data_IF_646528008872
#
_entry.id   IF_646528008872
#
_cell.length_a   1.000
_cell.length_b   1.000
_cell.length_c   1.000
_cell.angle_alpha   90.00
_cell.angle_beta   90.00
_cell.angle_gamma   90.00
#
_symmetry.space_group_name_H-M   'P 1'
#
loop_
_entity.id
_entity.type
_entity.pdbx_description
1 polymer ?
#
# COMPACT_ATOMS: atom_id res chain seq x y z
N UNK A 1 -36.04 37.55 -12.14
CA UNK A 1 -35.77 37.03 -12.85
C UNK A 1 -34.14 36.35 -13.66
N UNK A 2 -33.40 37.86 -13.84
CA UNK A 2 -32.60 37.57 -14.71
C UNK A 2 -30.97 36.67 -13.62
N UNK A 3 -31.27 36.31 -12.30
CA UNK A 3 -30.41 35.32 -11.53
C UNK A 3 -31.23 34.32 -11.71
N UNK A 4 -31.68 34.10 -11.69
CA UNK A 4 -32.50 32.37 -11.50
C UNK A 4 -32.21 31.99 -13.22
N UNK A 5 -31.90 32.60 -14.26
CA UNK A 5 -31.26 32.69 -15.15
C UNK A 5 -29.50 32.05 -15.53
N UNK A 6 -28.73 32.95 -15.00
CA UNK A 6 -27.66 32.36 -14.22
C UNK A 6 -27.36 31.56 -13.52
N UNK A 7 -28.12 31.01 -12.45
CA UNK A 7 -27.86 29.98 -11.72
C UNK A 7 -28.32 28.81 -12.26
N UNK A 8 -29.24 28.48 -13.23
CA UNK A 8 -29.74 27.32 -14.31
C UNK A 8 -28.53 27.36 -15.30
N UNK A 9 -28.23 28.30 -16.02
CA UNK A 9 -26.74 28.34 -16.85
C UNK A 9 -25.60 27.73 -16.13
N UNK A 10 -25.05 28.07 -14.90
CA UNK A 10 -24.20 27.57 -14.01
C UNK A 10 -24.24 26.11 -13.55
N UNK A 11 -25.14 25.56 -13.24
CA UNK A 11 -25.61 24.42 -13.07
C UNK A 11 -25.87 23.64 -14.16
N UNK A 12 -26.33 23.85 -14.97
CA UNK A 12 -26.19 22.98 -16.78
C UNK A 12 -25.23 23.08 -17.08
N UNK A 13 -24.17 24.17 -16.78
CA UNK A 13 -22.74 23.96 -17.22
C UNK A 13 -21.81 22.89 -16.66
N UNK A 14 -22.32 22.68 -15.06
CA UNK A 14 -21.50 21.37 -14.16
C UNK A 14 -21.75 20.47 -14.51
N UNK A 15 -23.14 20.23 -15.00
CA UNK A 15 -23.61 18.89 -15.36
C UNK A 15 -23.18 18.61 -16.95
N UNK A 16 -22.74 19.36 -17.75
CA UNK A 16 -21.84 19.15 -18.82
C UNK A 16 -20.29 18.95 -18.80
N UNK A 17 -19.70 19.76 -17.47
CA UNK A 17 -18.18 19.49 -17.50
C UNK A 17 -18.21 17.95 -16.88
N UNK A 18 -19.11 18.04 -15.77
CA UNK A 18 -19.10 16.36 -15.29
C UNK A 18 -19.33 15.00 -16.46
N UNK A 19 -20.13 15.24 -17.20
CA UNK A 19 -20.73 14.11 -17.99
C UNK A 19 -19.38 14.06 -19.09
N UNK A 20 -18.66 15.22 -19.66
CA UNK A 20 -17.38 14.95 -20.89
C UNK A 20 -16.46 14.45 -19.92
N UNK A 21 -16.47 14.72 -18.71
CA UNK A 21 -14.97 14.13 -18.00
C UNK A 21 -15.46 12.54 -17.64
N UNK A 22 -16.46 11.97 -17.21
CA UNK A 22 -16.73 11.29 -17.14
C UNK A 22 -16.78 9.74 -18.25
N UNK A 23 -17.38 10.67 -19.54
CA UNK A 23 -17.51 10.10 -20.95
C UNK A 23 -15.61 9.79 -21.55
N UNK A 24 -14.97 10.93 -21.36
CA UNK A 24 -13.48 11.02 -21.33
C UNK A 24 -12.39 10.28 -20.67
N UNK A 25 -13.07 9.31 -19.45
CA UNK A 25 -12.55 8.57 -18.40
C UNK A 25 -12.45 7.65 -19.08
N UNK A 26 -13.83 6.76 -19.20
CA UNK A 26 -14.66 5.76 -20.01
C UNK A 26 -14.19 5.21 -21.04
N UNK A 27 -13.54 6.12 -22.01
CA UNK A 27 -13.03 5.70 -22.93
C UNK A 27 -11.51 5.33 -23.17
N UNK A 28 -11.18 6.47 -22.00
CA UNK A 28 -9.61 6.07 -21.30
C UNK A 28 -9.29 4.81 -20.82
N UNK A 29 -10.29 4.50 -20.10
CA UNK A 29 -10.81 3.28 -19.49
C UNK A 29 -10.87 1.93 -19.96
N UNK A 30 -11.32 1.82 -21.16
CA UNK A 30 -11.73 1.18 -22.43
C UNK A 30 -10.21 0.96 -23.35
N UNK A 31 -9.30 1.68 -23.40
CA UNK A 31 -7.98 1.54 -23.83
C UNK A 31 -6.79 0.93 -23.02
N UNK A 32 -6.96 0.79 -22.09
CA UNK A 32 -6.33 -0.03 -20.90
C UNK A 32 -6.03 -1.49 -20.79
N UNK A 33 -5.49 -2.05 -20.91
CA UNK A 33 -5.26 -4.17 -20.72
C UNK A 33 -5.84 -3.58 -19.07
N UNK A 34 -6.62 -5.16 -19.83
CA UNK A 34 -7.12 -5.86 -18.70
C UNK A 34 -6.14 -6.21 -16.98
N UNK A 35 -5.56 -6.55 -17.19
CA UNK A 35 -4.73 -6.08 -15.88
C UNK A 35 -4.00 -4.78 -15.48
N UNK A 36 -4.07 -3.82 -15.81
CA UNK A 36 -3.91 -2.47 -15.83
C UNK A 36 -5.25 -1.87 -15.12
N UNK A 37 -6.05 -2.12 -15.66
CA UNK A 37 -7.49 -1.57 -15.32
C UNK A 37 -7.60 -2.50 -13.75
N UNK A 38 -7.65 -3.66 -13.62
CA UNK A 38 -7.56 -4.27 -12.23
C UNK A 38 -6.84 -4.17 -11.04
N UNK A 39 -5.91 -3.65 -11.65
CA UNK A 39 -4.51 -2.82 -10.67
C UNK A 39 -4.74 -1.87 -10.12
N UNK A 40 -5.37 -0.74 -10.59
CA UNK A 40 -5.63 0.63 -10.84
C UNK A 40 -7.34 0.46 -9.94
N UNK A 41 -8.13 -0.44 -10.29
CA UNK A 41 -9.20 -0.65 -9.33
C UNK A 41 -9.08 -1.49 -8.10
N UNK A 42 -8.22 -2.30 -7.92
CA UNK A 42 -7.63 -2.45 -6.31
C UNK A 42 -7.05 -0.81 -6.20
N UNK A 43 -6.19 -0.22 -6.56
CA UNK A 43 -5.70 1.22 -5.64
C UNK A 43 -6.83 2.04 -5.28
N UNK A 44 -7.85 2.38 -6.22
CA UNK A 44 -8.76 3.13 -5.86
C UNK A 44 -9.75 2.82 -5.27
N UNK A 45 -9.96 1.45 -5.05
CA UNK A 45 -10.59 1.01 -3.95
C UNK A 45 -9.98 1.14 -2.63
N UNK A 46 -8.61 0.69 -2.26
CA UNK A 46 -7.68 1.24 -1.03
C UNK A 46 -7.89 2.82 -0.88
N UNK A 47 -7.95 3.34 -1.44
CA UNK A 47 -7.73 4.78 -1.17
C UNK A 47 -8.75 5.60 -1.19
N UNK A 48 -10.17 5.29 -2.25
CA UNK A 48 -10.87 6.19 -2.17
C UNK A 48 -12.47 5.37 -1.92
N UNK A 49 -12.43 4.16 -2.21
CA UNK A 49 -13.31 3.23 -1.93
C UNK A 49 -14.59 2.90 -3.14
N UNK A 50 -15.55 2.09 -2.95
CA UNK A 50 -16.34 1.48 -4.39
C UNK A 50 -16.56 3.09 -4.94
N UNK A 51 -17.02 3.55 -4.36
CA UNK A 51 -17.75 4.97 -5.34
C UNK A 51 -16.55 6.22 -5.92
N UNK A 52 -15.57 6.16 -5.72
CA UNK A 52 -14.42 6.95 -6.33
C UNK A 52 -14.42 8.13 -4.98
N UNK A 53 -14.83 9.33 -6.27
CA UNK A 53 -14.55 10.94 -5.44
C UNK A 53 -15.39 11.48 -4.96
N UNK A 54 -16.86 10.30 -4.83
CA UNK A 54 -18.15 11.18 -4.70
C UNK A 54 -18.09 10.90 -2.85
N UNK A 55 -18.86 11.77 -2.53
CA UNK A 55 -19.26 12.50 -1.28
C UNK A 55 -19.69 11.06 -0.50
N UNK A 56 -18.65 10.79 0.63
CA UNK A 56 -19.43 9.32 1.50
C UNK A 56 -18.46 8.21 1.08
N UNK A 57 -17.96 8.21 -0.12
CA UNK A 57 -16.91 7.38 -0.37
C UNK A 57 -15.84 6.85 0.56
N UNK A 58 -15.29 6.46 1.25
CA UNK A 58 -14.02 5.79 2.24
C UNK A 58 -13.45 4.63 1.63
N UNK A 59 -12.04 4.92 1.63
CA UNK A 59 -11.28 3.80 1.16
C UNK A 59 -10.60 2.48 2.60
N UNK A 60 -10.53 1.45 1.62
CA UNK A 60 -9.98 0.20 3.12
C UNK A 60 -8.86 1.01 4.15
N UNK A 61 -8.27 1.63 3.01
CA UNK A 61 -7.40 2.17 4.47
C UNK A 61 -7.32 3.46 5.49
N UNK A 62 -8.49 4.17 5.13
CA UNK A 62 -9.16 5.04 6.39
C UNK A 62 -9.82 4.42 6.71
N UNK A 63 -10.66 3.11 6.87
CA UNK A 63 -11.64 2.68 7.37
C UNK A 63 -10.30 1.57 8.43
N UNK A 64 -9.62 0.88 7.97
CA UNK A 64 -8.66 -0.02 8.66
C UNK A 64 -7.63 1.40 9.72
N UNK A 65 -7.51 2.49 9.39
CA UNK A 65 -7.01 3.59 10.30
C UNK A 65 -8.18 4.17 11.49
N UNK A 66 -9.20 3.62 11.19
CA UNK A 66 -10.13 3.93 12.08
C UNK A 66 -9.55 3.68 13.67
N UNK A 67 -9.79 4.67 14.82
CA UNK A 67 -9.20 4.26 16.23
C UNK A 67 -9.93 3.19 16.96
N UNK A 68 -11.05 2.73 16.83
CA UNK A 68 -11.39 1.48 17.16
C UNK A 68 -11.34 0.53 16.29
N UNK A 69 -10.69 0.46 14.98
CA UNK A 69 -10.42 -0.95 14.75
C UNK A 69 -8.72 -1.21 14.63
N UNK A 70 -8.33 0.31 13.88
CA UNK A 70 -6.48 -0.57 14.13
C UNK A 70 -5.52 -1.18 13.23
N UNK A 71 -6.58 -1.72 12.77
CA UNK A 71 -5.86 -2.74 11.47
C UNK A 71 -5.06 -2.14 10.52
N UNK A 72 -3.80 -2.98 10.68
CA UNK A 72 -2.37 -3.28 9.60
C UNK A 72 -3.25 -3.74 8.57
N UNK A 73 -3.29 -2.75 6.98
CA UNK A 73 -3.94 -3.51 5.53
C UNK A 73 -2.90 -3.02 4.93
N UNK A 74 -2.50 -3.98 4.30
CA UNK A 74 -1.53 -3.91 2.40
C UNK A 74 -2.06 -2.92 2.22
N UNK A 75 -0.53 -1.86 1.54
CA UNK A 75 -0.69 -1.02 0.28
C UNK A 75 -0.69 -1.24 -0.93
N UNK A 76 -1.93 -1.42 -1.83
CA UNK A 76 -1.10 -2.21 -3.61
C UNK A 76 -0.55 -0.76 -3.96
N UNK A 77 0.07 -1.17 -5.06
CA UNK A 77 0.60 -0.82 -6.14
C UNK A 77 -0.11 -0.60 -7.34
N UNK A 78 -0.37 0.86 -7.81
CA UNK A 78 -0.55 0.98 -9.04
C UNK A 78 0.34 0.42 -10.62
N UNK A 79 1.39 -0.58 -10.43
CA UNK A 79 1.88 -1.15 -10.88
C UNK A 79 2.99 -1.86 -10.61
N UNK A 80 3.20 -2.88 -11.78
CA UNK A 80 4.44 -4.22 -11.31
C UNK A 80 5.80 -3.13 -11.46
N UNK A 81 6.60 -3.17 -10.19
CA UNK A 81 7.96 -2.90 -10.32
C UNK A 81 8.73 -4.13 -10.94
N UNK A 82 10.00 -4.06 -12.02
CA UNK A 82 10.50 -4.41 -12.97
C UNK A 82 11.90 -3.96 -12.54
N UNK A 83 13.11 -4.71 -11.40
CA UNK A 83 14.55 -4.30 -11.56
C UNK A 83 15.07 -4.94 -12.35
N UNK A 84 16.21 -3.94 -12.96
CA UNK A 84 17.07 -4.78 -13.97
C UNK A 84 18.41 -4.22 -13.29
N UNK A 85 19.12 -5.19 -13.35
CA UNK A 85 20.72 -4.95 -12.60
C UNK A 85 21.52 -6.10 -13.88
N UNK A 86 22.87 -5.30 -13.82
CA UNK A 86 23.75 -5.97 -14.92
C UNK A 86 24.90 -5.30 -14.27
N UNK A 87 25.93 -6.09 -15.58
CA UNK A 87 27.09 -5.25 -15.46
C UNK A 87 27.38 -3.34 -16.42
N UNK A 88 27.88 -2.84 -16.15
CA UNK A 88 28.06 -1.94 -17.70
C UNK A 88 28.38 -2.10 -18.47
N UNK A 89 27.06 -1.46 -19.64
CA UNK A 89 27.10 -2.09 -20.67
C UNK A 89 26.19 -3.28 -21.28
N UNK A 90 25.79 -4.05 -20.04
CA UNK A 90 24.79 -5.57 -20.14
C UNK A 90 23.56 -4.78 -20.82
N UNK A 91 23.63 -3.88 -21.25
CA UNK A 91 21.97 -3.43 -22.45
C UNK A 91 20.88 -2.98 -21.67
N UNK A 92 21.19 -3.30 -20.31
CA UNK A 92 19.49 -2.87 -19.48
C UNK A 92 19.19 -1.47 -19.92
N UNK A 93 19.69 -0.14 -19.85
CA UNK A 93 18.72 0.77 -20.69
C UNK A 93 18.72 0.86 -22.08
N UNK A 94 19.02 -0.18 -23.05
CA UNK A 94 18.60 -0.42 -24.23
C UNK A 94 17.91 -0.95 -24.44
N UNK A 95 17.30 -2.69 -23.33
CA UNK A 95 16.25 -3.04 -23.53
C UNK A 95 15.21 -2.54 -22.94
N UNK A 96 15.07 -1.56 -21.96
CA UNK A 96 13.81 -0.68 -21.71
C UNK A 96 13.73 0.30 -22.87
N UNK A 97 14.50 0.79 -23.27
CA UNK A 97 13.99 1.89 -24.77
C UNK A 97 13.27 0.60 -25.82
N UNK A 98 13.95 -0.41 -26.00
CA UNK A 98 13.19 -1.31 -26.87
C UNK A 98 11.89 -1.61 -26.49
N UNK A 99 12.24 -2.34 -25.17
CA UNK A 99 10.13 -2.31 -24.71
C UNK A 99 9.15 -1.57 -25.04
N UNK A 100 9.77 -0.17 -24.72
CA UNK A 100 8.68 1.15 -24.87
C UNK A 100 8.95 1.50 -26.19
N UNK A 101 9.20 1.15 -27.01
CA UNK A 101 9.72 1.83 -28.26
C UNK A 101 9.95 3.32 -28.16
N UNK A 102 10.69 3.59 -27.08
CA UNK A 102 11.09 5.24 -27.10
C UNK A 102 12.24 5.08 -26.61
N UNK A 103 13.10 6.16 -27.25
CA UNK A 103 14.66 6.23 -26.25
C UNK A 103 14.19 7.19 -25.46
N UNK A 104 14.00 6.85 -24.25
CA UNK A 104 14.09 7.80 -23.07
C UNK A 104 15.34 7.61 -22.12
N UNK A 105 15.85 6.44 -21.79
CA UNK A 105 17.08 6.25 -21.36
C UNK A 105 18.26 6.41 -22.16
N UNK A 106 19.84 7.10 -21.78
CA UNK A 106 20.52 7.72 -22.53
C UNK A 106 21.41 6.59 -22.34
N UNK A 107 21.63 6.35 -23.90
CA UNK A 107 22.46 4.92 -24.32
C UNK A 107 23.52 5.59 -24.61
N UNK A 108 24.81 4.83 -24.30
CA UNK A 108 26.19 4.93 -24.36
C UNK A 108 27.72 3.88 -24.32
N UNK A 109 28.84 4.19 -24.19
CA UNK A 109 29.79 3.28 -23.91
C UNK A 109 30.43 3.61 -22.82
N UNK A 110 30.31 5.17 -22.56
CA UNK A 110 30.33 5.63 -20.92
C UNK A 110 29.24 5.52 -20.12
N UNK A 111 29.97 6.12 -18.95
CA UNK A 111 29.01 5.28 -17.70
C UNK A 111 27.31 6.58 -17.64
N UNK A 112 26.63 6.27 -18.95
CA UNK A 112 25.32 7.19 -18.33
C UNK A 112 24.89 7.16 -17.10
N UNK A 113 24.48 5.45 -17.05
CA UNK A 113 23.64 5.85 -15.62
C UNK A 113 24.59 5.90 -14.44
N UNK A 114 24.79 6.83 -13.88
CA UNK A 114 24.66 6.84 -12.26
C UNK A 114 24.15 6.61 -10.96
N UNK A 115 22.93 7.14 -11.28
CA UNK A 115 22.07 6.82 -10.65
C UNK A 115 20.79 5.85 -10.23
N UNK A 116 19.47 5.18 -9.94
CA UNK A 116 18.26 5.03 -10.24
C UNK A 116 17.43 5.48 -10.87
N UNK A 117 17.06 5.07 -12.52
CA UNK A 117 15.96 5.16 -12.99
C UNK A 117 14.99 4.72 -13.33
N UNK A 118 14.10 5.14 -12.51
CA UNK A 118 12.41 4.88 -13.19
C UNK A 118 11.69 5.44 -13.89
N UNK A 119 11.51 4.15 -14.72
CA UNK A 119 10.86 4.94 -16.00
C UNK A 119 9.34 4.21 -16.00
N UNK A 120 8.53 5.03 -16.26
CA UNK A 120 7.07 4.59 -16.31
C UNK A 120 6.39 5.63 -17.20
N UNK A 121 4.87 5.29 -17.45
CA UNK A 121 3.76 5.62 -18.44
C UNK A 121 3.16 6.59 -17.47
N UNK A 122 3.10 7.61 -18.50
CA UNK A 122 1.59 9.11 -17.91
C UNK A 122 0.97 9.12 -19.15
N UNK A 123 0.53 10.46 -19.02
CA UNK A 123 -0.17 11.03 -19.98
C UNK A 123 0.83 12.21 -20.54
N UNK A 124 1.90 12.64 -19.99
CA UNK A 124 2.79 13.52 -20.82
C UNK A 124 4.13 12.94 -20.30
N UNK A 125 5.07 13.46 -21.18
CA UNK A 125 6.40 13.09 -20.92
C UNK A 125 7.10 14.20 -19.89
N UNK A 126 7.83 13.63 -19.08
CA UNK A 126 8.29 14.65 -17.87
C UNK A 126 9.63 13.67 -17.21
N UNK A 127 10.20 14.65 -16.76
CA UNK A 127 11.46 13.72 -15.91
C UNK A 127 11.73 14.68 -14.65
N UNK A 128 12.13 13.37 -13.52
CA UNK A 128 11.94 13.79 -12.10
C UNK A 128 12.99 13.46 -11.50
N UNK A 129 13.57 14.27 -10.91
CA UNK A 129 14.73 14.23 -9.77
C UNK A 129 14.93 14.31 -8.17
N UNK A 130 15.34 13.76 -8.09
CA UNK A 130 15.54 13.51 -6.60
C UNK A 130 14.41 13.56 -5.85
N UNK A 131 14.18 14.68 -4.80
CA UNK A 131 12.56 14.37 -3.65
C UNK A 131 11.43 14.44 -4.54
N UNK A 132 11.13 15.20 -6.25
CA UNK A 132 9.88 15.02 -6.95
C UNK A 132 9.73 13.93 -7.19
N UNK A 133 10.90 12.91 -7.44
CA UNK A 133 10.83 11.25 -7.29
C UNK A 133 10.43 10.31 -5.99
N UNK A 134 10.82 11.30 -4.75
CA UNK A 134 10.73 10.20 -3.89
C UNK A 134 8.59 11.06 -3.96
N UNK A 135 8.58 12.33 -3.71
CA UNK A 135 7.27 12.77 -3.79
C UNK A 135 6.34 11.66 -4.84
N UNK A 136 6.88 11.32 -5.88
CA UNK A 136 6.04 10.82 -6.68
C UNK A 136 6.06 8.76 -6.34
N UNK A 137 6.59 8.59 -5.59
CA UNK A 137 6.61 6.81 -5.01
C UNK A 137 7.01 6.88 -3.57
N UNK A 138 5.42 7.35 -2.72
CA UNK A 138 5.67 6.99 -0.95
C UNK A 138 6.71 5.91 -0.58
N UNK A 139 6.72 4.76 -1.32
CA UNK A 139 6.96 3.57 -0.79
C UNK A 139 8.67 3.73 -1.02
N UNK A 140 9.53 4.80 -1.72
CA UNK A 140 11.18 4.86 -1.38
C UNK A 140 10.83 5.40 -0.18
N UNK A 141 11.10 6.21 0.30
CA UNK A 141 10.93 6.90 1.63
C UNK A 141 12.00 5.77 2.80
N UNK A 142 11.89 4.77 2.39
CA UNK A 142 12.81 3.89 3.34
C UNK A 142 14.79 4.04 2.20
N UNK A 143 14.64 4.52 1.09
CA UNK A 143 15.64 4.27 0.30
C UNK A 143 16.76 5.50 0.45
N UNK A 144 15.80 6.54 0.79
CA UNK A 144 16.51 8.29 1.53
C UNK A 144 17.51 7.79 2.73
N UNK A 145 18.04 6.20 3.57
CA UNK A 145 18.76 6.10 4.13
C UNK A 145 20.44 6.23 3.98
N UNK A 146 20.05 6.10 2.23
CA UNK A 146 21.15 5.34 1.89
C UNK A 146 21.64 6.84 1.48
N UNK A 147 23.23 7.30 2.41
CA UNK A 147 23.68 9.03 2.33
C UNK A 147 24.04 8.93 0.69
N UNK A 148 23.38 10.15 -0.53
CA UNK A 148 24.33 10.03 -1.32
C UNK A 148 22.92 10.05 -2.26
N UNK A 149 21.92 9.04 -2.09
CA UNK A 149 21.01 8.17 -3.36
C UNK A 149 20.02 9.63 -3.57
N UNK A 150 19.33 10.57 -2.89
CA UNK A 150 18.82 11.16 -3.28
C UNK A 150 18.76 12.35 -4.12
N UNK A 151 20.07 12.59 -4.84
CA UNK A 151 20.31 13.16 -5.81
C UNK A 151 20.88 12.30 -6.75
N UNK A 152 20.66 10.88 -6.98
CA UNK A 152 20.93 10.28 -7.47
C UNK A 152 19.83 9.23 -8.14
N UNK A 153 18.47 9.30 -7.93
CA UNK A 153 17.31 8.76 -8.35
C UNK A 153 16.74 9.45 -9.19
N UNK A 154 15.96 9.13 -10.17
CA UNK A 154 15.27 9.93 -11.43
C UNK A 154 13.99 9.08 -11.58
N UNK A 155 13.39 9.73 -12.22
CA UNK A 155 12.17 9.23 -13.21
C UNK A 155 11.64 9.49 -14.46
N UNK A 156 12.17 9.03 -15.03
CA UNK A 156 11.68 9.46 -16.61
C UNK A 156 10.03 8.85 -16.93
N UNK A 157 9.17 9.42 -17.12
CA UNK A 157 7.54 9.73 -17.47
C UNK A 157 7.85 9.24 -19.17
N UNK A 158 7.42 8.16 -19.61
CA UNK A 158 7.22 7.85 -21.31
C UNK A 158 5.11 8.11 -21.48
N UNK A 159 5.11 8.28 -22.94
CA UNK A 159 3.44 8.63 -23.07
C UNK A 159 3.69 7.30 -24.27
N UNK A 160 4.56 6.35 -24.37
CA UNK A 160 3.81 4.79 -25.05
C UNK A 160 3.08 4.59 -24.59
N UNK A 161 2.74 3.67 -25.25
CA UNK A 161 1.61 2.48 -24.66
C UNK A 161 2.25 0.71 -25.39
N UNK A 162 3.34 1.16 -25.48
CA UNK A 162 3.27 -0.51 -26.05
C UNK A 162 3.31 -1.32 -24.86
N UNK A 163 3.32 -2.90 -25.36
CA UNK A 163 2.68 -3.83 -25.06
C UNK A 163 2.61 -3.77 -23.44
N UNK A 164 2.88 -4.08 -22.33
CA UNK A 164 1.89 -3.70 -20.92
C UNK A 164 2.56 -2.89 -20.35
N UNK A 165 3.40 -1.55 -20.92
CA UNK A 165 4.05 -0.73 -20.23
C UNK A 165 3.53 0.13 -19.29
N UNK A 166 2.03 0.51 -19.61
CA UNK A 166 0.89 0.99 -18.52
C UNK A 166 1.05 0.20 -17.38
N UNK A 167 0.77 -0.75 -16.95
CA UNK A 167 1.27 -1.85 -15.88
C UNK A 167 2.45 -1.91 -15.20
N UNK A 168 3.54 -0.94 -15.80
CA UNK A 168 4.93 -1.34 -15.18
C UNK A 168 5.86 0.06 -14.99
N UNK A 169 6.56 -0.36 -13.71
CA UNK A 169 7.35 0.72 -13.60
C UNK A 169 8.98 0.09 -13.88
N UNK A 170 9.62 0.30 -15.05
CA UNK A 170 10.72 -0.39 -15.30
C UNK A 170 12.18 0.33 -13.75
N UNK A 171 12.78 -0.05 -13.10
CA UNK A 171 14.07 0.27 -12.43
C UNK A 171 15.12 0.25 -12.94
N UNK A 172 15.68 0.82 -14.02
CA UNK A 172 17.29 0.99 -14.69
C UNK A 172 18.12 0.94 -13.29
N UNK A 173 19.24 0.28 -12.89
CA UNK A 173 20.57 0.33 -12.16
C UNK A 173 21.71 0.87 -12.28
N UNK A 174 22.22 1.45 -11.89
CA UNK A 174 23.70 1.93 -12.28
C UNK A 174 24.47 0.53 -12.90
N UNK A 175 25.34 0.64 -13.62
CA UNK A 175 26.12 -0.60 -14.04
C UNK A 175 27.39 -0.92 -13.11
N UNK A 176 27.30 -2.44 -12.51
CA UNK A 176 27.88 -2.31 -11.86
C UNK A 176 29.50 -2.68 -12.27
N UNK A 177 30.12 -2.49 -11.68
CA UNK A 177 31.88 -2.73 -12.24
C UNK A 177 32.76 -3.00 -10.95
N UNK A 178 34.07 -3.75 -11.38
CA UNK A 178 34.69 -4.16 -10.45
C UNK A 178 36.09 -2.86 -10.52
N UNK A 179 36.75 -2.81 -9.68
CA UNK A 179 37.67 -1.77 -9.16
C UNK A 179 37.42 -0.58 -8.57
N UNK A 180 38.15 0.61 -8.80
CA UNK A 180 38.09 1.53 -7.93
C UNK A 180 37.11 2.64 -8.09
N UNK A 181 36.17 2.12 -9.20
CA UNK A 181 35.09 3.12 -9.55
C UNK A 181 34.25 3.19 -7.79
N UNK A 182 34.09 4.61 -7.40
CA UNK A 182 33.08 5.09 -6.43
C UNK A 182 32.16 5.21 -6.84
N UNK A 183 31.20 4.64 -6.54
CA UNK A 183 29.79 5.53 -6.28
C UNK A 183 29.45 6.48 -5.08
N UNK A 184 28.61 7.28 -5.75
CA UNK A 184 28.06 8.25 -4.94
C UNK A 184 26.88 8.01 -3.95
N UNK A 185 27.03 6.72 -3.97
CA UNK A 185 25.88 6.17 -2.47
C UNK A 185 26.18 4.04 -2.41
N UNK A 186 26.20 3.32 -1.62
CA UNK A 186 26.49 2.36 -1.55
C UNK A 186 25.12 1.08 -2.90
N UNK A 187 25.86 1.45 -3.51
CA UNK A 187 25.09 0.63 -4.87
C UNK A 187 24.55 -0.79 -4.53
N UNK A 188 25.42 -1.73 -3.73
CA UNK A 188 24.63 -2.90 -3.59
C UNK A 188 23.86 -2.87 -2.57
N UNK A 189 24.11 -2.22 -1.25
CA UNK A 189 22.87 -2.01 -0.32
C UNK A 189 21.52 -1.48 -0.84
N UNK A 190 21.54 -0.62 -1.42
CA UNK A 190 20.47 0.10 -2.21
C UNK A 190 19.54 -0.82 -3.72
N UNK A 191 20.44 -1.37 -3.64
CA UNK A 191 19.88 -2.46 -4.70
C UNK A 191 18.90 -4.03 -3.93
N UNK A 192 19.39 -4.42 -3.02
CA UNK A 192 19.10 -5.30 -1.93
C UNK A 192 17.72 -4.65 -1.58
N UNK A 193 18.02 -3.51 -0.75
CA UNK A 193 16.50 -2.60 -0.49
C UNK A 193 15.58 -2.58 -1.32
N UNK A 194 16.14 -2.26 -2.70
CA UNK A 194 14.92 -2.27 -3.89
C UNK A 194 14.24 -3.62 -4.24
N UNK A 195 14.99 -4.42 -4.29
CA UNK A 195 14.63 -6.14 -4.16
C UNK A 195 13.58 -6.35 -3.40
N UNK A 196 13.30 -5.95 -1.76
CA UNK A 196 12.37 -6.33 -1.18
C UNK A 196 10.77 -5.48 -1.84
N UNK A 197 11.51 -4.71 -2.29
CA UNK A 197 10.26 -3.51 -2.76
C UNK A 197 9.82 -3.86 -4.65
N UNK A 198 10.42 -4.89 -5.17
CA UNK A 198 9.92 -4.84 -6.78
C UNK A 198 8.84 -6.45 -6.36
N UNK A 199 8.71 -6.70 -7.93
CA UNK A 199 7.88 -7.82 -8.39
C UNK A 199 8.75 -8.91 -8.93
N UNK A 200 9.48 -8.48 -10.21
CA UNK A 200 10.34 -9.03 -10.67
C UNK A 200 12.29 -8.85 -11.29
N UNK A 201 13.12 -9.49 -10.89
CA UNK A 201 14.32 -8.91 -11.03
C UNK A 201 15.20 -9.46 -12.30
N UNK A 202 15.16 -8.83 -13.53
CA UNK A 202 15.93 -9.63 -14.59
C UNK A 202 17.61 -8.73 -14.26
N UNK A 203 18.11 -10.07 -14.93
CA UNK A 203 19.89 -9.92 -14.59
C UNK A 203 20.16 -10.17 -15.87
N UNK A 204 21.20 -9.44 -16.02
CA UNK A 204 21.45 -9.01 -17.79
C UNK A 204 23.00 -9.73 -17.26
N UNK A 205 23.81 -10.41 -18.27
CA UNK A 205 25.70 -10.59 -18.39
C UNK A 205 25.51 -10.36 -19.82
N UNK A 206 26.49 -9.61 -20.04
CA UNK A 206 26.89 -9.39 -21.02
C UNK A 206 28.45 -10.21 -21.13
N UNK A 207 28.08 -10.89 -22.74
CA UNK A 207 29.79 -12.39 -22.90
C UNK A 207 30.77 -11.18 -23.23
N UNK A 208 30.76 -10.19 -23.36
CA UNK A 208 32.20 -9.66 -24.33
C UNK A 208 32.76 -8.67 -22.69
N UNK A 209 32.10 -8.00 -21.93
CA UNK A 209 32.52 -7.21 -21.11
C UNK A 209 32.65 -8.31 -19.76
N UNK A 210 32.59 -7.35 -18.90
CA UNK A 210 32.97 -7.89 -17.33
C UNK A 210 31.70 -9.47 -16.65
N UNK A 211 31.39 -9.92 -17.45
CA UNK A 211 30.36 -11.26 -17.42
C UNK A 211 30.30 -11.59 -15.93
N UNK A 212 31.77 -11.76 -15.42
CA UNK A 212 31.72 -12.34 -13.95
C UNK A 212 32.31 -11.11 -13.50
N UNK A 213 31.93 -10.23 -13.05
CA UNK A 213 32.25 -8.84 -12.28
C UNK A 213 31.65 -9.21 -10.50
N UNK A 214 33.34 -9.58 -9.66
CA UNK A 214 32.96 -10.08 -8.70
C UNK A 214 31.36 -9.17 -7.77
N UNK A 215 31.62 -7.72 -8.25
CA UNK A 215 30.41 -6.90 -7.10
C UNK A 215 29.14 -7.58 -7.62
N UNK A 216 28.82 -7.76 -8.89
CA UNK A 216 27.48 -8.62 -9.37
C UNK A 216 27.08 -9.59 -8.68
N UNK A 217 28.35 -10.78 -8.82
CA UNK A 217 28.23 -11.71 -8.41
C UNK A 217 27.52 -11.77 -7.11
N UNK A 218 28.74 -10.60 -5.95
CA UNK A 218 28.00 -10.69 -4.51
C UNK A 218 26.34 -10.04 -4.60
N UNK A 219 25.88 -9.43 -5.17
CA UNK A 219 24.88 -8.67 -5.11
C UNK A 219 23.52 -9.97 -5.91
N UNK A 220 23.87 -10.62 -7.06
CA UNK A 220 23.38 -12.02 -7.08
C UNK A 220 23.36 -12.65 -6.10
N UNK A 221 24.48 -13.41 -5.60
CA UNK A 221 24.42 -13.97 -4.36
C UNK A 221 23.65 -13.96 -2.85
N UNK A 222 23.39 -12.33 -2.55
CA UNK A 222 22.58 -12.19 -1.52
C UNK A 222 21.44 -11.78 -1.94
N UNK A 223 20.90 -11.57 -3.54
CA UNK A 223 19.55 -11.74 -3.51
C UNK A 223 19.00 -12.96 -3.90
N UNK A 224 19.89 -14.14 -4.39
CA UNK A 224 19.48 -15.05 -4.03
C UNK A 224 18.61 -16.16 -2.96
N UNK A 225 19.49 -15.76 -2.03
CA UNK A 225 18.91 -15.93 -0.55
C UNK A 225 17.66 -15.67 -0.27
N UNK A 226 17.33 -14.72 -0.36
CA UNK A 226 16.15 -13.94 0.14
C UNK A 226 14.75 -13.66 -1.33
N UNK A 227 15.35 -13.57 -2.65
CA UNK A 227 14.34 -13.37 -3.67
C UNK A 227 14.53 -13.97 -4.98
N UNK A 228 14.68 -15.59 -4.50
CA UNK A 228 15.03 -16.69 -5.40
C UNK A 228 13.78 -16.25 -6.56
N UNK A 229 12.98 -16.38 -5.96
CA UNK A 229 11.79 -16.81 -6.97
C UNK A 229 11.34 -15.58 -7.68
N UNK A 230 12.17 -14.35 -7.68
CA UNK A 230 12.19 -13.11 -8.65
C UNK A 230 12.89 -13.11 -9.50
N UNK A 231 14.05 -13.46 -9.26
CA UNK A 231 14.92 -13.44 -10.41
C UNK A 231 14.71 -14.40 -11.65
N UNK A 232 15.43 -13.60 -13.02
CA UNK A 232 15.47 -14.46 -13.65
C UNK A 232 17.02 -14.04 -14.44
N UNK A 233 17.27 -14.67 -15.27
CA UNK A 233 18.82 -14.66 -15.79
C UNK A 233 18.88 -14.53 -17.11
N UNK A 234 19.37 -13.69 -17.84
CA UNK A 234 19.71 -14.07 -19.60
C UNK A 234 21.39 -13.09 -19.63
N UNK A 235 21.43 -13.83 -20.81
CA UNK A 235 23.01 -13.69 -21.66
C UNK A 235 22.32 -12.10 -22.64
N UNK A 236 22.65 -11.04 -22.72
CA UNK A 236 22.50 -10.22 -23.05
C UNK A 236 24.01 -9.97 -24.26
N UNK A 237 23.26 -9.28 -25.29
CA UNK A 237 23.90 -9.10 -26.19
C UNK A 237 25.06 -10.22 -26.93
N UNK A 238 24.05 -10.96 -27.46
CA UNK A 238 24.26 -12.33 -27.83
C UNK A 238 24.66 -12.65 -29.13
N UNK A 239 24.53 -11.45 -29.87
CA UNK A 239 24.64 -11.15 -31.38
C UNK A 239 26.20 -10.54 -31.44
N UNK A 240 26.36 -10.37 -30.64
CA UNK A 240 27.85 -10.01 -30.44
C UNK A 240 28.90 -10.52 -30.45
N UNK A 241 28.69 -11.85 -30.54
CA UNK A 241 29.47 -13.21 -30.31
C UNK A 241 29.83 -13.62 -31.57
N UNK A 242 29.96 -13.48 -32.63
CA UNK A 242 30.01 -14.52 -33.85
C UNK A 242 29.98 -15.81 -33.81
N UNK A 243 31.04 -16.31 -33.39
CA UNK A 243 31.12 -17.87 -33.29
C UNK A 243 30.14 -18.11 -32.46
N UNK A 244 29.34 -19.30 -32.62
CA UNK A 244 28.93 -20.08 -31.88
C UNK A 244 29.65 -20.90 -30.81
N UNK A 245 31.02 -21.35 -31.21
CA UNK A 245 31.49 -21.97 -30.27
C UNK A 245 31.86 -21.21 -29.08
N UNK A 246 32.25 -20.30 -29.30
CA UNK A 246 32.55 -19.03 -28.18
C UNK A 246 31.58 -18.30 -27.34
N UNK A 247 30.14 -18.36 -27.97
CA UNK A 247 29.32 -18.22 -27.18
C UNK A 247 28.58 -19.11 -26.01
N UNK A 248 28.86 -20.43 -26.41
CA UNK A 248 28.78 -21.62 -25.84
C UNK A 248 29.80 -21.77 -24.13
N UNK A 249 31.20 -21.35 -25.10
CA UNK A 249 32.19 -21.47 -23.78
C UNK A 249 31.66 -20.09 -22.49
N UNK A 250 31.07 -19.13 -23.17
CA UNK A 250 30.95 -17.89 -21.73
C UNK A 250 29.80 -18.72 -21.18
N UNK A 251 28.30 -18.94 -21.95
CA UNK A 251 27.33 -19.55 -21.44
C UNK A 251 27.36 -20.40 -19.95
N UNK A 252 28.71 -21.56 -20.83
CA UNK A 252 29.31 -22.59 -19.55
C UNK A 252 29.92 -21.52 -18.59
N UNK A 253 30.60 -20.55 -19.18
CA UNK A 253 31.74 -20.35 -17.74
C UNK A 253 30.81 -19.91 -16.78
N UNK A 254 29.65 -18.42 -17.51
CA UNK A 254 29.12 -17.75 -16.68
C UNK A 254 28.04 -19.26 -15.33
N UNK A 255 27.16 -19.71 -16.22
CA UNK A 255 26.35 -20.72 -15.93
C UNK A 255 27.30 -22.14 -14.56
N UNK A 256 29.00 -22.28 -14.71
CA UNK A 256 29.64 -22.37 -13.73
C UNK A 256 29.74 -21.80 -12.42
N UNK A 257 29.63 -20.57 -12.82
CA UNK A 257 30.16 -19.46 -12.08
C UNK A 257 29.08 -19.41 -11.04
N UNK A 258 27.92 -19.36 -11.90
CA UNK A 258 26.33 -18.89 -10.86
C UNK A 258 26.10 -20.04 -10.34
N UNK A 259 26.10 -21.54 -10.77
CA UNK A 259 26.01 -23.01 -10.05
C UNK A 259 26.51 -23.19 -8.65
N UNK A 260 27.88 -22.70 -8.60
CA UNK A 260 28.14 -22.83 -7.42
C UNK A 260 27.92 -21.39 -6.12
N UNK A 261 27.23 -20.91 -6.69
CA UNK A 261 26.83 -19.97 -5.74
C UNK A 261 24.85 -19.32 -5.29
N UNK A 262 24.44 -20.27 -6.30
CA UNK A 262 22.76 -20.25 -6.32
C UNK A 262 22.01 -21.35 -5.95
N UNK A 263 21.07 -21.58 -4.32
CA UNK A 263 20.84 -22.11 -3.84
C UNK A 263 19.99 -23.45 -5.07
N UNK A 264 19.42 -23.14 -5.74
CA UNK A 264 18.56 -23.96 -6.78
C UNK A 264 19.34 -23.90 -7.75
N UNK A 265 20.71 -24.44 -8.52
CA UNK A 265 21.12 -24.67 -9.59
C UNK A 265 20.93 -25.60 -10.46
N UNK A 266 19.41 -26.81 -10.47
CA UNK A 266 19.23 -27.27 -11.03
C UNK A 266 18.15 -27.22 -12.20
N UNK A 267 17.46 -26.35 -11.76
CA UNK A 267 16.21 -24.83 -12.73
C UNK A 267 16.94 -24.03 -13.53
N UNK A 268 18.45 -23.90 -13.07
CA UNK A 268 18.94 -22.17 -13.93
C UNK A 268 18.89 -22.45 -14.98
N UNK A 269 18.22 -21.35 -15.79
CA UNK A 269 18.37 -21.10 -17.44
C UNK A 269 19.21 -20.01 -17.35
N UNK A 270 19.99 -19.96 -18.42
CA UNK A 270 20.54 -18.49 -18.95
C UNK A 270 20.19 -18.56 -20.69
N UNK A 271 19.14 -18.29 -20.67
CA UNK A 271 18.95 -17.75 -22.09
C UNK A 271 19.50 -16.65 -22.69
N UNK A 272 19.91 -16.64 -23.84
CA UNK A 272 20.36 -15.58 -25.07
C UNK A 272 19.38 -14.62 -25.74
N UNK A 273 19.64 -13.74 -25.08
CA UNK A 273 18.76 -12.37 -25.96
C UNK A 273 19.56 -11.46 -26.38
N UNK A 274 19.02 -10.53 -27.90
CA UNK A 274 20.11 -9.42 -28.27
C UNK A 274 18.65 -9.00 -28.35
N UNK A 275 18.47 -7.62 -28.86
CA UNK A 275 18.00 -6.46 -29.12
C UNK A 275 17.85 -6.31 -30.75
N UNK A 276 17.07 -6.53 -31.32
CA UNK A 276 17.00 -6.56 -33.08
C UNK A 276 17.01 -5.50 -33.75
N UNK A 277 17.63 -5.15 -34.89
CA UNK A 277 18.61 -4.23 -35.20
C UNK A 277 18.97 -4.62 -36.48
N UNK A 278 19.08 -3.63 -37.61
CA UNK A 278 19.64 -3.54 -39.20
C UNK A 278 20.90 -4.55 -39.14
N UNK A 279 21.64 -4.71 -38.52
CA UNK A 279 23.17 -5.31 -38.57
C UNK A 279 22.57 -6.69 -38.19
N UNK A 280 21.64 -7.36 -37.14
CA UNK A 280 21.65 -8.32 -36.61
C UNK A 280 19.97 -9.03 -37.14
N UNK A 281 19.08 -8.79 -38.31
CA UNK A 281 18.09 -8.98 -38.58
C UNK A 281 18.22 -10.42 -39.71
N UNK A 282 19.78 -10.58 -40.01
CA UNK A 282 19.87 -12.45 -40.88
C UNK A 282 20.43 -12.92 -39.40
N UNK A 283 21.29 -12.87 -38.49
CA UNK A 283 21.55 -13.69 -37.57
C UNK A 283 20.86 -14.84 -36.85
N UNK A 284 21.63 -16.17 -37.57
CA UNK A 284 20.95 -17.75 -36.98
C UNK A 284 20.86 -17.51 -35.43
N UNK A 285 21.20 -17.22 -34.50
CA UNK A 285 21.31 -17.06 -33.26
C UNK A 285 19.99 -17.19 -32.63
N UNK A 286 19.80 -17.84 -31.77
CA UNK A 286 19.13 -18.04 -30.63
C UNK A 286 18.17 -16.93 -29.81
N UNK A 287 17.44 -16.47 -29.73
CA UNK A 287 16.68 -15.43 -29.14
C UNK A 287 15.60 -15.33 -28.37
N UNK A 288 16.15 -15.61 -27.36
CA UNK A 288 14.38 -15.29 -26.27
C UNK A 288 14.37 -14.35 -25.90
N UNK A 289 14.40 -13.13 -26.66
CA UNK A 289 13.43 -11.85 -26.30
C UNK A 289 12.21 -12.36 -25.66
N UNK A 290 11.33 -13.30 -26.23
CA UNK A 290 10.06 -13.26 -26.03
C UNK A 290 10.08 -13.85 -24.51
N UNK A 291 10.85 -14.67 -24.33
CA UNK A 291 11.11 -15.26 -22.56
C UNK A 291 11.00 -13.98 -21.76
N UNK A 292 11.46 -13.03 -21.72
CA UNK A 292 12.06 -11.78 -21.34
C UNK A 292 10.20 -11.11 -21.11
N UNK A 293 9.78 -10.96 -21.99
CA UNK A 293 8.44 -10.47 -22.60
C UNK A 293 7.41 -11.38 -21.57
N UNK A 294 7.68 -12.34 -21.72
CA UNK A 294 6.63 -13.63 -20.89
C UNK A 294 6.72 -13.93 -19.25
N UNK A 295 7.95 -13.60 -18.68
CA UNK A 295 8.26 -13.33 -17.33
C UNK A 295 7.82 -12.09 -17.07
N UNK A 296 8.03 -10.86 -17.28
CA UNK A 296 7.05 -10.03 -17.73
C UNK A 296 5.69 -9.69 -16.97
N UNK A 297 5.25 -10.39 -18.26
CA UNK A 297 3.48 -10.62 -18.28
C UNK A 297 3.46 -12.14 -16.89
N UNK A 298 3.86 -12.78 -16.77
CA UNK A 298 3.93 -13.80 -15.79
C UNK A 298 3.68 -12.70 -14.42
N UNK A 299 4.85 -12.09 -13.72
CA UNK A 299 5.00 -11.06 -13.03
C UNK A 299 3.69 -10.41 -13.04
N UNK A 300 2.92 -9.80 -13.68
CA UNK A 300 1.89 -8.66 -13.58
C UNK A 300 0.80 -9.82 -13.26
N UNK A 301 0.48 -10.67 -13.85
CA UNK A 301 -0.49 -11.88 -13.77
C UNK A 301 -0.62 -12.28 -11.66
N UNK A 302 0.78 -12.42 -11.45
CA UNK A 302 1.16 -13.00 -10.58
C UNK A 302 0.98 -11.68 -9.49
N UNK A 303 1.18 -10.14 -9.48
CA UNK A 303 0.93 -9.33 -9.01
C UNK A 303 -0.45 -8.96 -8.69
N UNK A 304 -1.63 -9.35 -10.12
CA UNK A 304 -2.54 -8.86 -9.60
C UNK A 304 -3.23 -9.88 -8.48
N UNK A 305 -2.78 -10.99 -8.79
CA UNK A 305 -3.25 -12.40 -7.99
C UNK A 305 -2.96 -12.23 -6.37
N UNK A 306 -1.62 -11.63 -6.47
CA UNK A 306 -1.21 -11.15 -4.80
C UNK A 306 -1.97 -10.27 -4.38
N UNK A 307 -2.26 -9.20 -4.96
CA UNK A 307 -3.23 -7.96 -4.77
C UNK A 307 -4.66 -8.46 -4.47
N UNK A 308 -5.20 -9.13 -5.62
CA UNK A 308 -6.22 -9.89 -4.98
C UNK A 308 -6.30 -10.60 -3.75
N UNK A 309 -5.48 -11.12 -3.29
CA UNK A 309 -5.57 -12.45 -2.48
C UNK A 309 -5.34 -11.40 -0.96
N UNK A 310 -4.89 -10.77 -0.62
CA UNK A 310 -4.33 -9.82 -0.13
C UNK A 310 -5.42 -8.03 0.49
N UNK A 311 -5.92 -7.62 -0.72
CA UNK A 311 -7.46 -7.65 -0.63
C UNK A 311 -8.51 -8.29 0.55
N UNK A 312 -8.70 -9.38 -0.50
CA UNK A 312 -9.73 -10.38 0.45
C UNK A 312 -9.20 -10.46 2.28
N UNK A 313 -7.81 -10.50 2.04
CA UNK A 313 -7.47 -11.05 3.58
C UNK A 313 -7.39 -9.54 4.54
N UNK A 314 -7.27 -8.72 4.07
CA UNK A 314 -7.67 -6.96 4.29
C UNK A 314 -9.11 -6.75 5.19
N UNK A 315 -9.98 -7.37 4.04
CA UNK A 315 -11.61 -6.73 4.42
C UNK A 315 -11.67 -8.01 4.86
N UNK A 316 -11.15 -9.32 5.34
CA UNK A 316 -11.79 -9.87 5.77
C UNK A 316 -11.18 -10.53 7.79
N UNK A 317 -10.15 -9.21 7.43
CA UNK A 317 -9.55 -8.77 9.20
C UNK A 317 -10.01 -7.55 9.63
N UNK A 318 -10.48 -6.63 8.56
CA UNK A 318 -11.27 -5.49 8.97
C UNK A 318 -12.53 -6.32 9.64
N UNK A 319 -13.50 -7.18 9.01
CA UNK A 319 -14.38 -7.44 9.16
C UNK A 319 -14.56 -8.04 10.35
N UNK A 320 -13.70 -8.80 11.03
CA UNK A 320 -13.86 -9.87 12.15
C UNK A 320 -13.11 -8.43 13.18
N UNK A 321 -12.77 -7.77 13.32
CA UNK A 321 -12.25 -6.64 14.08
C UNK A 321 -13.59 -5.56 14.06
N UNK A 322 -14.26 -5.46 12.96
CA UNK A 322 -15.54 -4.61 13.37
C UNK A 322 -16.59 -5.62 14.27
N UNK A 323 -16.38 -7.23 13.74
CA UNK A 323 -17.96 -7.88 14.74
C UNK A 323 -17.12 -7.51 16.04
N UNK A 324 -15.64 -7.36 16.46
CA UNK A 324 -15.23 -8.06 18.10
C UNK A 324 -15.46 -6.44 18.60
N UNK A 325 -15.42 -5.19 17.59
CA UNK A 325 -15.60 -4.15 18.53
C UNK A 325 -17.08 -4.40 18.87
N UNK A 326 -18.69 -4.29 17.95
CA UNK A 326 -19.75 -4.78 17.97
C UNK A 326 -20.22 -5.19 19.10
N UNK A 327 -19.19 -6.46 19.42
CA UNK A 327 -19.53 -7.52 20.93
C UNK A 327 -19.31 -6.73 21.98
N UNK A 328 -18.04 -6.02 21.78
CA UNK A 328 -17.38 -5.60 23.43
C UNK A 328 -18.61 -4.37 23.58
N UNK A 329 -19.13 -3.52 22.91
CA UNK A 329 -20.22 -2.43 22.67
C UNK A 329 -21.60 -2.88 22.96
N UNK A 330 -22.09 -3.72 22.79
CA UNK A 330 -23.20 -4.41 23.24
C UNK A 330 -22.98 -5.18 24.49
N UNK A 331 -21.83 -5.64 25.05
CA UNK A 331 -21.76 -5.69 26.25
C UNK A 331 -21.59 -4.74 26.93
N UNK A 332 -20.84 -3.85 26.75
CA UNK A 332 -20.83 -2.29 27.62
C UNK A 332 -21.96 -1.80 27.97
N UNK A 333 -22.78 -1.79 26.64
CA UNK A 333 -24.12 -1.22 26.62
C UNK A 333 -25.21 -2.10 27.89
N UNK A 334 -24.79 -3.55 27.25
CA UNK A 334 -26.01 -3.94 28.87
C UNK A 334 -25.22 -4.10 30.00
N UNK A 335 -24.32 -3.97 30.27
CA UNK A 335 -23.37 -3.30 31.76
C UNK A 335 -23.98 -2.18 32.20
N UNK A 336 -23.94 -1.14 31.27
CA UNK A 336 -24.43 0.08 31.58
C UNK A 336 -26.08 0.36 32.24
N UNK A 337 -26.50 -0.46 31.42
CA UNK A 337 -28.11 -0.93 31.58
C UNK A 337 -28.35 -1.23 33.23
N UNK A 338 -27.69 -2.24 33.34
CA UNK A 338 -27.72 -3.24 34.64
C UNK A 338 -27.14 -2.12 35.68
N UNK A 339 -26.13 -1.60 35.41
CA UNK A 339 -25.79 -0.37 36.13
C UNK A 339 -26.94 0.80 36.57
N UNK A 340 -27.19 0.95 35.56
CA UNK A 340 -28.56 2.37 35.90
C UNK A 340 -29.57 1.40 36.47
N UNK A 341 -30.11 0.22 35.70
CA UNK A 341 -30.95 -0.31 36.88
C UNK A 341 -31.15 -0.06 38.47
N UNK A 342 -29.62 -0.66 38.47
CA UNK A 342 -28.98 -0.86 40.04
C UNK A 342 -29.14 0.49 40.63
N UNK A 343 -28.91 1.58 40.33
CA UNK A 343 -28.72 3.25 40.43
C UNK A 343 -30.05 3.85 40.79
N UNK A 344 -31.13 3.14 39.75
CA UNK A 344 -32.65 3.54 40.12
C UNK A 344 -33.59 2.57 41.22
N UNK A 345 -32.93 1.07 41.01
CA UNK A 345 -33.25 0.71 42.53
C UNK A 345 -33.16 1.18 43.75
N UNK A 346 -31.70 1.81 43.79
CA UNK A 346 -31.59 2.58 45.16
C UNK A 346 -32.27 3.69 45.38
N UNK A 347 -31.68 4.55 44.10
CA UNK A 347 -33.00 5.91 44.46
C UNK A 347 -34.07 5.71 45.01
N UNK A 348 -34.99 4.46 44.49
CA UNK A 348 -36.23 4.09 44.51
C UNK A 348 -36.58 3.54 46.21
N UNK A 349 -35.74 2.47 46.98
CA UNK A 349 -34.96 2.79 48.14
C UNK A 349 -35.00 3.74 48.88
N UNK A 350 -33.89 4.37 48.61
CA UNK A 350 -33.93 5.87 49.44
C UNK A 350 -34.90 6.62 49.80
N UNK A 351 -35.69 6.91 48.43
CA UNK A 351 -37.55 7.67 48.63
C UNK A 351 -38.01 6.32 49.81
N UNK A 352 -37.94 5.32 49.36
CA UNK A 352 -39.10 4.69 50.42
C UNK A 352 -38.79 4.62 52.02
N UNK A 353 -37.12 4.94 52.04
CA UNK A 353 -36.97 5.14 53.39
C UNK A 353 -37.36 6.79 53.91
N UNK A 354 -36.92 7.29 53.20
CA UNK A 354 -37.42 8.63 53.28
C UNK A 354 -38.81 8.90 54.04
N UNK A 355 -39.85 8.30 52.62
CA UNK A 355 -41.05 7.84 53.07
C UNK A 355 -41.30 7.61 54.39
N UNK A 356 -40.76 6.40 54.43
CA UNK A 356 -41.04 5.66 56.17
C UNK A 356 -40.44 6.41 57.21
N UNK A 357 -39.67 6.89 57.23
CA UNK A 357 -38.89 8.48 57.91
C UNK A 357 -40.05 9.19 58.51
N UNK A 358 -40.32 9.75 57.13
CA UNK A 358 -41.64 11.12 57.08
C UNK A 358 -42.68 10.54 58.00
N UNK A 359 -43.16 9.32 57.59
CA UNK A 359 -44.43 8.75 58.12
C UNK A 359 -44.27 8.39 59.86
N UNK A 360 -43.37 7.75 59.68
CA UNK A 360 -43.28 7.68 61.40
C UNK A 360 -42.73 8.87 62.49
N UNK A 361 -42.14 9.69 62.27
CA UNK A 361 -41.83 11.32 62.85
C UNK A 361 -43.40 11.78 62.47
N UNK A 362 -44.26 11.58 61.63
CA UNK A 362 -46.03 11.96 61.64
C UNK A 362 -46.49 11.16 62.44
N UNK A 363 -46.46 9.93 62.45
CA UNK A 363 -47.11 9.08 63.92
C UNK A 363 -46.66 9.95 64.83
N UNK A 364 -45.47 9.73 65.32
CA UNK A 364 -44.98 10.47 66.88
C UNK A 364 -45.42 11.33 66.68
N UNK A 365 -45.74 12.74 66.00
CA UNK A 365 -46.70 13.79 66.12
C UNK A 365 -47.73 14.02 66.40
N UNK A 366 -48.40 13.49 65.95
CA UNK A 366 -49.92 12.68 65.70
C UNK A 366 -50.21 12.30 67.41
N UNK A 367 -49.42 11.20 68.05
CA UNK A 367 -49.83 10.59 69.01
C UNK A 367 -49.43 11.69 69.61
N UNK A 368 -48.36 12.35 69.80
CA UNK A 368 -48.24 13.56 70.99
C UNK A 368 -49.05 14.62 71.28
N UNK A 369 -49.55 15.19 70.14
CA UNK A 369 -50.16 16.00 70.02
C UNK A 369 -51.62 15.27 70.79
N UNK A 370 -52.13 14.17 70.33
CA UNK A 370 -53.04 13.27 70.67
C UNK A 370 -53.33 13.18 72.53
N UNK A 371 -52.19 12.45 72.66
CA UNK A 371 -51.92 12.56 74.27
C UNK A 371 -51.90 13.87 74.77
N UNK A 372 -51.29 14.75 74.53
CA UNK A 372 -51.11 15.98 75.02
C UNK A 372 -52.53 16.66 75.11
N UNK A 373 -53.39 16.97 74.36
CA UNK A 373 -55.05 16.92 74.24
C UNK A 373 -55.63 15.82 74.69
N UNK A 374 -55.37 14.86 74.94
CA UNK A 374 -56.33 13.61 76.11
C UNK A 374 -55.91 14.17 77.61
N UNK A 375 -54.64 15.05 77.13
CA UNK A 375 -54.58 14.97 78.75
C UNK A 375 -54.96 16.30 79.17
N UNK A 376 -54.92 17.52 78.32
CA UNK A 376 -55.19 18.64 78.61
C UNK A 376 -56.59 18.72 78.89
N UNK A 377 -57.64 18.03 77.91
CA UNK A 377 -58.91 17.94 77.88
C UNK A 377 -59.64 17.14 79.20
N UNK A 378 -59.27 15.74 80.02
CA UNK A 378 -59.37 14.92 80.76
C UNK A 378 -58.29 14.99 81.97
N UNK A 379 -57.32 15.29 81.99
CA UNK A 379 -56.25 15.17 83.04
C UNK A 379 -56.64 16.65 83.89
N UNK A 380 -56.71 17.83 83.41
CA UNK A 380 -56.23 19.12 83.72
C UNK A 380 -57.52 19.74 84.66
N UNK A 381 -58.86 19.86 83.79
CA UNK A 381 -59.57 19.90 84.27
C UNK A 381 -60.25 18.80 85.69
N UNK A 382 -59.86 17.57 85.92
CA UNK A 382 -60.39 16.97 87.64
C UNK A 382 -59.01 16.89 88.14
N UNK A 383 -57.93 17.59 87.66
CA UNK A 383 -57.02 17.93 88.76
C UNK A 383 -57.15 19.31 89.14
N UNK A 384 -57.61 20.39 88.68
CA UNK A 384 -58.36 21.55 89.26
C UNK A 384 -59.15 21.28 89.54
N UNK A 385 -60.39 20.57 89.32
CA UNK A 385 -61.41 20.42 90.36
C UNK A 385 -60.83 19.87 92.05
N UNK A 386 -59.92 19.05 92.04
CA UNK A 386 -59.10 18.30 92.89
C UNK A 386 -58.75 19.28 93.77
N UNK A 387 -57.75 20.13 93.20
CA UNK A 387 -57.71 21.14 94.08
C UNK A 387 -58.43 22.56 94.28
N UNK A 388 -59.60 22.76 93.66
CA UNK A 388 -60.14 23.44 94.10
C UNK A 388 -61.29 23.33 95.17
N UNK A 389 -61.51 21.90 95.24
CA UNK A 389 -61.98 21.14 96.15
C UNK A 389 -61.34 20.72 97.71
N UNK A 390 -59.98 21.50 97.76
CA UNK A 390 -58.62 21.22 98.90
C UNK A 390 -58.81 22.34 99.61
N UNK A 391 -59.37 23.22 98.55
CA UNK A 391 -58.70 24.62 98.85
C UNK A 391 -60.25 25.59 99.42
N UNK A 392 -61.50 24.67 99.40
CA UNK A 392 -62.53 25.07 100.21
C UNK A 392 -62.99 24.16 101.63
#
# INVERSE_FOLDING_TARGET
MQMMNATKQLMNAKDHAGHTTDNQEKQFLEQKSPNERILKSIYDLYERGPNGNQPGSVGILEIAKDPLLVVQCWKPRKKVSVLIIGNHSAGKSSFINWYIDESIQTTGVAIETRGFTYVTSGRKRESLKGDATFAFYDHLDGLEKFEGIQANVFTEVSTSKEKNFPAIDFIDTPGLVDGEMEYPFDVSAAILWLADHVDLILVFFDPIGQALCGRTMKVIEALNVKHAEKLSYYMSKADQVEKEHDRQRVLIQITQNLSGRINNSHAFKLPTIYLPNEHNANANIPNALSEVCEDIDKAIRLTVQKNLTAMKDDCARIDRKVVEVLEEDRTKRAENVKRSMRGAALLALSWVFIFFMTFVAFVELFAFRFVGNFVRKTIMPRCNDFFAAILM
#
